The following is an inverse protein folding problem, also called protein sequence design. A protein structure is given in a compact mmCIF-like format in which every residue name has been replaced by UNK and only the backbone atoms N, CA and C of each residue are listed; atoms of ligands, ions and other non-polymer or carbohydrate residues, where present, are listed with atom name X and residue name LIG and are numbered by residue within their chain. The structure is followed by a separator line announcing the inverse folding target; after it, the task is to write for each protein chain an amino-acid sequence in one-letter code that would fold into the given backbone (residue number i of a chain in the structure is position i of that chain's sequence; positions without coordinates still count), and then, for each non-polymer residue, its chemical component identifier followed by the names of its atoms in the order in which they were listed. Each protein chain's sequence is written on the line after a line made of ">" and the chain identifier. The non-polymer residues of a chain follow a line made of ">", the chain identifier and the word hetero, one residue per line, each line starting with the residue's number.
data_IF_620044031894
#
_entry.id   IF_620044031894
#
_cell.length_a   1.000
_cell.length_b   1.000
_cell.length_c   1.000
_cell.angle_alpha   90.00
_cell.angle_beta   90.00
_cell.angle_gamma   90.00
#
_symmetry.space_group_name_H-M   'P 1'
#
loop_
_entity.id
_entity.type
_entity.pdbx_description
1 polymer ?
#
# COMPACT_ATOMS: atom_id res chain seq x y z
N UNK A 1 1.69 -27.97 0.67
CA UNK A 1 1.99 -27.15 -0.36
C UNK A 1 2.93 -28.38 -1.86
N UNK A 2 1.89 -28.34 -3.06
CA UNK A 2 2.28 -28.74 -4.03
C UNK A 2 2.76 -27.83 -5.12
N UNK A 3 4.14 -28.69 -5.64
CA UNK A 3 4.68 -27.64 -7.16
C UNK A 3 3.46 -27.47 -8.17
N UNK A 4 3.61 -26.06 -8.29
CA UNK A 4 2.80 -25.27 -9.69
C UNK A 4 3.04 -25.09 -10.87
N UNK A 5 4.58 -24.47 -10.51
CA UNK A 5 5.71 -24.17 -11.65
C UNK A 5 6.77 -23.77 -11.17
N UNK A 6 7.51 -24.34 -12.04
CA UNK A 6 9.42 -24.75 -11.79
C UNK A 6 9.99 -24.10 -13.20
N UNK A 7 11.03 -23.43 -12.78
CA UNK A 7 11.92 -23.14 -13.62
C UNK A 7 13.70 -22.80 -12.59
N UNK A 8 14.26 -22.65 -13.92
CA UNK A 8 15.94 -22.22 -13.47
C UNK A 8 15.47 -20.94 -12.37
N UNK A 9 15.25 -20.36 -12.57
CA UNK A 9 15.23 -19.10 -11.88
C UNK A 9 13.66 -18.66 -10.94
N UNK A 10 12.79 -19.33 -11.03
CA UNK A 10 11.88 -19.14 -10.09
C UNK A 10 11.30 -20.78 -9.56
N UNK A 11 10.26 -20.67 -8.37
CA UNK A 11 9.59 -21.81 -7.98
C UNK A 11 8.08 -20.87 -7.66
N UNK A 12 7.13 -22.15 -8.05
CA UNK A 12 5.85 -21.47 -7.56
C UNK A 12 5.37 -22.66 -6.55
N UNK A 13 5.10 -22.84 -5.33
CA UNK A 13 3.71 -23.59 -4.68
C UNK A 13 2.76 -22.93 -4.40
N UNK A 14 1.96 -24.37 -4.22
CA UNK A 14 0.83 -23.36 -3.64
C UNK A 14 -0.15 -24.67 -3.09
N UNK A 15 -1.00 -24.29 -2.25
CA UNK A 15 -2.32 -25.12 -1.84
C UNK A 15 -3.68 -24.12 -1.58
N UNK A 16 -4.72 -24.97 -1.45
CA UNK A 16 -5.93 -24.33 -1.37
C UNK A 16 -5.83 -22.62 0.31
N UNK A 17 -6.47 -21.59 -0.75
CA UNK A 17 -5.43 -20.44 -0.01
C UNK A 17 -4.62 -19.98 0.51
N UNK A 18 -3.12 -20.41 -0.16
CA UNK A 18 -1.99 -19.91 -0.46
C UNK A 18 -0.89 -20.33 -1.12
N UNK A 19 -0.66 -19.47 -1.86
CA UNK A 19 0.37 -19.11 -3.06
C UNK A 19 1.57 -18.75 -2.68
N UNK A 20 3.01 -19.75 -2.22
CA UNK A 20 4.26 -19.47 -2.42
C UNK A 20 5.26 -19.68 -3.53
N UNK A 21 5.93 -17.93 -4.11
CA UNK A 21 6.35 -18.83 -4.85
C UNK A 21 7.90 -17.85 -4.57
N UNK A 22 9.15 -18.12 -4.90
CA UNK A 22 10.70 -17.84 -5.05
C UNK A 22 11.29 -17.35 -6.17
N UNK A 23 12.00 -16.33 -6.64
CA UNK A 23 13.08 -15.89 -7.43
C UNK A 23 14.47 -15.52 -7.23
N UNK A 24 15.07 -15.85 -8.06
CA UNK A 24 16.78 -15.01 -8.41
C UNK A 24 16.40 -13.83 -8.47
N UNK A 25 15.58 -12.95 -8.82
CA UNK A 25 15.07 -11.41 -8.90
C UNK A 25 13.89 -11.52 -9.04
N UNK A 26 13.37 -10.06 -7.88
CA UNK A 26 11.98 -9.44 -8.02
C UNK A 26 11.37 -9.22 -9.61
N UNK A 27 10.35 -9.31 -9.49
CA UNK A 27 9.52 -8.61 -10.62
C UNK A 27 9.45 -7.06 -11.13
N UNK A 28 9.86 -6.62 -11.93
CA UNK A 28 10.09 -5.59 -12.25
C UNK A 28 8.84 -4.88 -12.88
N UNK A 29 8.38 -3.65 -12.86
CA UNK A 29 7.53 -2.94 -13.42
C UNK A 29 7.17 -3.50 -14.90
N UNK A 30 8.05 -3.75 -15.77
CA UNK A 30 7.97 -4.30 -17.02
C UNK A 30 8.70 -5.73 -17.15
N UNK A 31 8.52 -6.56 -17.03
CA UNK A 31 9.18 -7.87 -17.20
C UNK A 31 9.23 -8.01 -18.30
N UNK A 32 10.24 -8.90 -18.31
CA UNK A 32 10.74 -9.56 -19.84
C UNK A 32 11.73 -10.93 -19.68
N UNK A 33 11.61 -11.35 -20.43
CA UNK A 33 12.05 -12.47 -20.87
C UNK A 33 11.35 -13.64 -19.14
N UNK A 34 12.12 -14.79 -19.10
CA UNK A 34 11.58 -15.55 -17.65
C UNK A 34 11.18 -14.77 -16.38
N UNK A 35 11.61 -13.80 -16.47
CA UNK A 35 10.65 -12.84 -15.39
C UNK A 35 8.94 -12.63 -15.46
N UNK A 36 8.99 -12.22 -17.25
CA UNK A 36 7.60 -12.35 -17.23
C UNK A 36 6.78 -13.95 -17.15
N UNK A 37 7.23 -14.69 -17.73
CA UNK A 37 6.80 -15.89 -17.65
C UNK A 37 7.02 -16.17 -16.19
N UNK A 38 7.63 -15.88 -15.29
CA UNK A 38 7.36 -16.06 -13.95
C UNK A 38 5.89 -15.39 -13.27
N UNK A 39 5.72 -14.33 -13.50
CA UNK A 39 4.81 -13.25 -13.68
C UNK A 39 3.75 -13.75 -13.91
N UNK A 40 3.24 -14.03 -15.14
CA UNK A 40 2.48 -15.01 -15.42
C UNK A 40 1.76 -16.01 -14.69
N UNK A 41 2.77 -17.23 -14.57
CA UNK A 41 2.97 -18.10 -13.65
C UNK A 41 1.87 -17.93 -12.59
N UNK A 42 2.54 -16.86 -11.75
CA UNK A 42 2.51 -16.55 -10.24
C UNK A 42 0.99 -15.93 -10.21
N UNK A 43 0.43 -15.37 -11.38
CA UNK A 43 -0.86 -14.63 -11.28
C UNK A 43 -1.68 -15.66 -11.79
N UNK A 44 -1.47 -16.94 -12.58
CA UNK A 44 -2.40 -18.09 -12.97
C UNK A 44 -1.96 -18.99 -11.49
N UNK A 45 -1.56 -18.75 -10.69
CA UNK A 45 -1.50 -20.00 -9.36
C UNK A 45 -2.36 -18.83 -8.48
N UNK A 46 -2.30 -17.55 -8.28
CA UNK A 46 -3.32 -16.76 -7.53
C UNK A 46 -4.59 -16.70 -7.92
N UNK A 47 -4.80 -16.85 -9.43
CA UNK A 47 -6.38 -16.88 -9.35
C UNK A 47 -6.94 -18.57 -9.07
N UNK A 48 -6.16 -19.70 -9.82
CA UNK A 48 -6.49 -20.68 -9.34
C UNK A 48 -6.79 -21.16 -7.99
N UNK A 49 -5.81 -20.55 -6.80
CA UNK A 49 -5.32 -21.10 -5.58
C UNK A 49 -5.92 -20.44 -4.44
N UNK A 50 -6.12 -19.03 -4.98
CA UNK A 50 -6.79 -17.99 -3.39
C UNK A 50 -7.74 -17.56 -4.05
N UNK A 51 -8.99 -18.44 -2.95
CA UNK A 51 -10.72 -18.38 -3.24
C UNK A 51 -11.32 -17.53 -2.32
N UNK A 52 -12.17 -16.43 -2.74
CA UNK A 52 -13.30 -15.60 -2.29
C UNK A 52 -13.38 -16.60 -1.02
N UNK A 53 -13.55 -16.06 0.24
CA UNK A 53 -14.13 -15.90 1.35
C UNK A 53 -14.98 -14.64 2.03
N UNK A 54 -15.86 -14.89 2.34
CA UNK A 54 -16.83 -13.84 3.36
C UNK A 54 -16.16 -13.35 4.28
N UNK A 55 -15.67 -12.00 4.84
CA UNK A 55 -15.20 -11.40 5.76
C UNK A 55 -13.69 -11.86 6.03
N UNK A 56 -13.16 -11.82 4.62
CA UNK A 56 -11.99 -12.79 4.73
C UNK A 56 -11.06 -11.42 4.67
N UNK A 57 -9.58 -11.87 4.90
CA UNK A 57 -7.94 -11.11 4.73
C UNK A 57 -7.13 -11.75 3.70
N UNK A 58 -6.86 -11.05 2.54
CA UNK A 58 -5.97 -10.98 1.81
C UNK A 58 -4.62 -10.81 2.53
N UNK A 59 -3.69 -11.56 2.90
CA UNK A 59 -2.36 -11.65 3.29
C UNK A 59 -1.20 -11.35 2.42
N UNK A 60 -0.41 -10.76 1.77
CA UNK A 60 0.64 -10.41 1.20
C UNK A 60 1.84 -10.26 1.98
N UNK A 61 2.92 -10.82 1.77
CA UNK A 61 4.68 -10.84 2.33
C UNK A 61 5.66 -11.27 1.58
N UNK A 62 6.88 -9.91 1.53
CA UNK A 62 7.31 -9.74 0.49
C UNK A 62 8.93 -10.08 1.18
N UNK A 63 9.75 -11.21 0.96
CA UNK A 63 11.33 -11.12 1.47
C UNK A 63 11.96 -10.68 0.11
N UNK A 64 13.12 -10.51 0.26
CA UNK A 64 14.27 -10.11 -0.75
C UNK A 64 15.42 -8.93 -0.46
N UNK A 65 16.80 -8.89 -1.40
CA UNK A 65 17.21 -7.77 -1.35
C UNK A 65 16.60 -7.02 -1.63
N UNK A 66 16.87 -5.52 -0.81
CA UNK A 66 16.38 -4.28 -1.21
C UNK A 66 15.18 -4.27 -0.55
N UNK A 67 14.38 -4.85 0.30
CA UNK A 67 13.13 -4.89 1.34
C UNK A 67 13.55 -3.67 2.15
N UNK A 68 12.19 -2.62 1.90
CA UNK A 68 12.58 -1.47 2.26
C UNK A 68 13.05 -0.39 1.65
N UNK A 69 13.86 -0.49 0.27
CA UNK A 69 13.91 0.12 -0.51
C UNK A 69 13.27 0.58 -2.24
N UNK A 70 12.10 -0.67 -1.61
CA UNK A 70 11.07 0.04 -2.75
C UNK A 70 9.88 -0.48 -2.23
N UNK A 71 8.55 0.05 -2.47
CA UNK A 71 7.20 0.11 -2.26
C UNK A 71 6.85 -1.03 -2.15
N UNK A 72 5.89 -1.41 -1.16
CA UNK A 72 5.88 -3.13 -0.34
C UNK A 72 4.45 -3.52 -1.37
N UNK A 73 3.85 -2.67 -1.79
CA UNK A 73 2.63 -2.71 -2.95
C UNK A 73 3.17 -2.73 -4.25
N UNK A 74 4.37 -2.43 -4.84
CA UNK A 74 4.54 -1.93 -5.91
C UNK A 74 5.50 -3.95 -5.98
N UNK A 75 5.84 -4.35 -5.05
CA UNK A 75 6.46 -5.46 -5.35
C UNK A 75 5.45 -6.74 -5.24
N UNK A 76 4.15 -6.24 -4.29
CA UNK A 76 3.14 -7.58 -3.81
C UNK A 76 1.82 -7.39 -4.58
N UNK A 77 1.75 -6.07 -5.24
CA UNK A 77 0.09 -6.11 -6.05
C UNK A 77 0.64 -5.37 -7.34
N UNK A 78 1.25 -4.36 -7.66
CA UNK A 78 1.57 -3.39 -9.09
C UNK A 78 2.12 -4.27 -9.55
N UNK A 79 3.50 -4.59 -10.12
CA UNK A 79 4.34 -5.79 -10.97
C UNK A 79 3.52 -6.71 -10.73
N UNK A 80 2.75 -7.44 -9.94
CA UNK A 80 2.09 -8.88 -10.60
C UNK A 80 1.01 -8.61 -10.67
N UNK A 81 0.23 -7.34 -11.07
CA UNK A 81 -0.94 -7.26 -11.83
C UNK A 81 -1.68 -7.60 -10.65
N UNK A 82 -2.59 -6.09 -10.02
CA UNK A 82 -3.72 -6.43 -9.29
C UNK A 82 -5.10 -6.66 -9.76
N UNK A 83 -4.95 -6.71 -10.80
CA UNK A 83 -6.34 -7.58 -12.09
C UNK A 83 -6.29 -8.96 -10.98
N UNK A 84 -5.35 -9.86 -10.90
CA UNK A 84 -5.10 -11.03 -10.18
C UNK A 84 -5.43 -11.73 -8.77
N UNK A 85 -5.95 -10.74 -8.11
CA UNK A 85 -6.91 -10.05 -7.15
C UNK A 85 -8.35 -9.72 -6.81
N UNK A 86 -8.56 -9.36 -8.08
CA UNK A 86 -9.94 -8.85 -8.07
C UNK A 86 -11.29 -9.58 -7.82
N UNK A 87 -10.89 -10.86 -7.74
CA UNK A 87 -11.85 -12.04 -7.51
C UNK A 87 -12.16 -12.08 -6.16
N UNK A 88 -11.05 -12.31 -5.60
CA UNK A 88 -11.13 -12.63 -3.96
C UNK A 88 -12.02 -11.45 -3.31
N UNK A 89 -12.36 -9.92 -3.66
CA UNK A 89 -13.56 -9.17 -2.83
C UNK A 89 -13.45 -8.92 -1.17
N UNK A 90 -12.06 -9.18 -0.81
CA UNK A 90 -11.66 -9.10 0.40
C UNK A 90 -11.91 -7.79 1.27
N UNK A 91 -12.21 -8.06 2.67
CA UNK A 91 -12.76 -7.10 3.52
C UNK A 91 -11.72 -6.37 3.84
N UNK A 92 -10.70 -7.19 4.22
CA UNK A 92 -9.05 -6.87 4.80
C UNK A 92 -7.76 -6.82 3.55
N UNK A 93 -7.00 -6.04 3.55
CA UNK A 93 -5.72 -6.47 3.30
C UNK A 93 -4.67 -6.19 4.08
N UNK A 94 -4.08 -6.94 4.24
CA UNK A 94 -2.79 -7.10 5.13
C UNK A 94 -1.45 -7.21 4.22
N UNK A 95 -0.48 -6.22 4.06
CA UNK A 95 1.13 -6.31 3.47
C UNK A 95 1.90 -5.87 4.00
N UNK A 96 3.28 -6.91 4.04
CA UNK A 96 4.60 -6.79 4.78
C UNK A 96 5.75 -6.75 4.13
N UNK A 97 7.23 -6.43 4.29
CA UNK A 97 8.49 -6.62 4.18
C UNK A 97 8.74 -7.52 5.18
N UNK A 98 8.94 -8.57 5.18
CA UNK A 98 9.79 -9.86 5.65
C UNK A 98 11.09 -9.79 6.12
N UNK A 99 11.66 -8.88 7.43
CA UNK A 99 13.29 -9.01 7.60
C UNK A 99 13.29 -9.54 8.71
N UNK A 100 14.30 -10.42 9.07
CA UNK A 100 15.64 -11.05 7.90
C UNK A 100 14.73 -11.70 7.41
N UNK A 101 15.73 -12.20 5.77
CA UNK A 101 14.67 -13.15 5.00
C UNK A 101 14.74 -14.60 5.54
N UNK A 102 13.87 -15.30 4.85
CA UNK A 102 13.76 -16.81 5.12
C UNK A 102 14.71 -17.17 3.85
N UNK A 103 15.90 -17.84 4.14
CA UNK A 103 16.68 -18.81 3.42
C UNK A 103 16.34 -20.05 2.76
N UNK A 104 15.84 -19.51 1.71
CA UNK A 104 15.08 -20.54 0.51
C UNK A 104 16.40 -21.57 -0.05
N UNK A 105 16.61 -22.50 -0.21
CA UNK A 105 17.58 -23.37 -0.48
C UNK A 105 17.37 -23.01 -2.46
N UNK A 106 19.20 -23.12 -2.93
CA UNK A 106 18.90 -22.75 -4.21
C UNK A 106 19.35 -21.73 -4.62
N UNK A 107 19.57 -20.80 -4.10
CA UNK A 107 19.85 -19.24 -4.48
C UNK A 107 19.24 -18.55 -5.00
N UNK A 108 17.70 -18.54 -4.70
CA UNK A 108 16.52 -17.71 -4.33
C UNK A 108 16.58 -16.78 -3.90
N UNK A 109 16.74 -15.35 -4.23
CA UNK A 109 16.64 -14.78 -2.80
C UNK A 109 15.08 -13.84 -2.78
N UNK A 110 14.31 -13.60 -3.82
CA UNK A 110 13.32 -12.93 -3.45
C UNK A 110 12.51 -13.92 -2.99
N UNK A 111 11.07 -13.71 -2.44
CA UNK A 111 9.99 -14.95 -1.79
C UNK A 111 9.22 -13.71 -2.01
N UNK A 112 7.93 -14.38 -2.20
CA UNK A 112 6.46 -13.70 -2.11
C UNK A 112 5.63 -15.02 -1.96
N UNK A 113 4.59 -14.18 -0.65
CA UNK A 113 3.69 -14.71 0.16
C UNK A 113 2.39 -14.48 -0.23
N UNK A 114 1.04 -15.16 -0.50
CA UNK A 114 -0.15 -15.03 -0.63
C UNK A 114 -0.63 -15.92 0.24
N UNK A 115 -1.84 -15.24 0.97
CA UNK A 115 -2.52 -16.13 1.80
C UNK A 115 -4.34 -15.51 1.96
N UNK A 116 -5.30 -16.26 2.07
CA UNK A 116 -6.84 -15.73 2.11
C UNK A 116 -7.04 -16.56 3.74
N UNK A 117 -7.25 -15.62 4.25
CA UNK A 117 -8.08 -16.24 5.64
C UNK A 117 -9.10 -15.70 6.02
N UNK A 118 -9.92 -16.26 6.93
CA UNK A 118 -10.84 -15.37 7.64
C UNK A 118 -10.20 -14.33 8.89
N UNK A 119 -11.05 -13.56 9.03
CA UNK A 119 -10.80 -12.65 9.47
C UNK A 119 -10.93 -12.58 10.82
N UNK A 120 -11.74 -13.07 11.29
CA UNK A 120 -12.06 -13.77 12.94
C UNK A 120 -10.72 -14.63 13.16
N UNK A 121 -10.03 -14.86 12.38
CA UNK A 121 -8.71 -16.12 12.74
C UNK A 121 -7.08 -15.00 12.86
N UNK A 122 -7.82 -14.19 12.67
CA UNK A 122 -6.54 -13.14 12.64
C UNK A 122 -6.12 -12.59 14.10
N UNK A 123 -4.81 -12.59 14.54
CA UNK A 123 -5.12 -11.47 15.49
C UNK A 123 -5.01 -9.80 15.16
N UNK A 124 -4.29 -9.07 16.35
CA UNK A 124 -4.15 -7.72 15.96
C UNK A 124 -2.60 -7.65 15.24
N UNK A 125 -1.88 -6.48 14.56
CA UNK A 125 -1.37 -6.63 13.68
C UNK A 125 0.10 -7.52 14.36
N UNK A 126 0.70 -7.94 14.10
CA UNK A 126 1.82 -8.82 14.36
C UNK A 126 3.39 -7.98 14.54
N UNK A 127 3.32 -6.40 14.23
CA UNK A 127 4.21 -5.88 14.23
C UNK A 127 4.96 -5.53 15.31
N UNK A 128 5.70 -4.99 15.97
CA UNK A 128 6.42 -4.38 17.10
C UNK A 128 6.22 -2.83 16.56
N UNK A 129 5.50 -2.03 17.09
CA UNK A 129 5.21 -1.04 16.87
C UNK A 129 4.98 0.26 17.69
N UNK A 130 5.74 1.69 17.65
CA UNK A 130 5.16 2.91 18.33
C UNK A 130 4.02 4.04 17.23
N UNK A 131 3.00 4.26 17.83
CA UNK A 131 1.95 5.45 17.36
C UNK A 131 2.59 6.39 17.25
N UNK A 132 2.93 6.84 16.18
CA UNK A 132 3.07 8.18 15.29
C UNK A 132 2.29 8.97 15.68
N UNK A 133 1.21 9.02 14.76
CA UNK A 133 0.24 9.85 14.16
C UNK A 133 -1.52 8.71 14.18
N UNK A 134 -2.35 9.49 14.24
CA UNK A 134 -3.57 8.92 13.91
C UNK A 134 -4.49 10.23 13.89
N UNK A 135 -5.24 9.39 12.29
CA UNK A 135 -7.05 10.57 12.27
C UNK A 135 -8.55 10.00 12.04
N UNK A 136 -9.23 10.46 12.51
CA UNK A 136 -10.58 9.97 12.54
C UNK A 136 -11.51 10.36 11.95
N UNK A 137 -12.23 9.67 11.20
CA UNK A 137 -13.63 10.55 10.05
C UNK A 137 -13.48 10.90 9.16
N UNK A 138 -12.79 11.24 8.47
CA UNK A 138 -12.12 12.10 8.00
C UNK A 138 -12.80 11.49 6.67
N UNK A 139 -13.81 13.06 6.02
CA UNK A 139 -14.91 12.66 4.57
C UNK A 139 -13.36 12.79 3.49
N UNK A 140 -14.08 11.91 2.78
CA UNK A 140 -13.58 12.18 1.29
C UNK A 140 -14.74 11.69 0.17
N UNK A 141 -14.67 11.94 -1.13
CA UNK A 141 -15.18 11.62 -2.35
C UNK A 141 -14.00 10.65 -3.05
N UNK A 142 -12.71 10.39 -2.50
CA UNK A 142 -11.68 9.74 -2.87
C UNK A 142 -12.26 8.11 -3.56
N UNK A 143 -13.26 7.71 -3.02
CA UNK A 143 -13.52 6.25 -3.21
C UNK A 143 -14.62 6.16 -4.18
N UNK A 144 -14.94 7.54 -4.97
CA UNK A 144 -15.59 7.92 -6.28
C UNK A 144 -15.05 8.37 -7.37
N UNK A 145 -14.49 7.60 -8.44
CA UNK A 145 -14.39 8.04 -9.87
C UNK A 145 -12.96 7.74 -9.88
N UNK A 146 -12.20 8.39 -10.08
CA UNK A 146 -10.89 8.14 -10.71
C UNK A 146 -9.80 7.74 -9.38
N UNK A 147 -9.98 7.58 -8.48
CA UNK A 147 -9.45 7.25 -7.40
C UNK A 147 -8.01 7.85 -7.50
N UNK A 148 -7.60 9.08 -6.76
CA UNK A 148 -6.03 10.29 -7.00
C UNK A 148 -5.62 10.07 -5.73
N UNK A 149 -4.29 10.19 -5.56
CA UNK A 149 -3.49 10.37 -4.68
C UNK A 149 -4.30 11.68 -4.00
N UNK A 150 -4.59 12.96 -5.03
CA UNK A 150 -5.04 14.23 -4.60
C UNK A 150 -6.33 14.26 -3.64
N UNK A 151 -6.96 12.85 -3.83
CA UNK A 151 -8.39 13.19 -3.02
C UNK A 151 -8.29 12.59 -1.87
N UNK A 152 -7.16 11.77 -1.34
CA UNK A 152 -7.13 11.50 0.23
C UNK A 152 -6.25 12.68 0.92
N UNK A 153 -4.87 13.14 -0.25
CA UNK A 153 -4.50 13.96 0.17
C UNK A 153 -5.18 15.33 0.65
N UNK A 154 -5.84 15.82 -0.09
CA UNK A 154 -6.71 17.03 0.27
C UNK A 154 -7.34 17.11 1.25
N UNK A 155 -8.34 16.00 1.50
CA UNK A 155 -9.71 15.51 2.54
C UNK A 155 -8.55 15.39 3.87
N UNK A 156 -7.14 15.34 3.98
CA UNK A 156 -6.88 14.95 5.18
C UNK A 156 -6.10 16.93 5.90
N UNK A 157 -5.50 17.41 4.54
CA UNK A 157 -5.38 18.63 4.44
C UNK A 157 -6.15 19.72 5.34
N UNK A 158 -7.32 19.48 4.58
CA UNK A 158 -8.80 20.05 5.17
C UNK A 158 -9.62 19.77 6.33
N UNK A 159 -8.32 18.78 7.13
CA UNK A 159 -9.38 18.92 8.36
C UNK A 159 -8.33 18.24 9.11
N UNK A 160 -7.26 19.45 8.97
CA UNK A 160 -6.63 19.10 10.44
C UNK A 160 -6.77 18.99 12.17
N UNK A 161 -8.14 19.88 12.26
CA UNK A 161 -8.33 18.84 13.76
C UNK A 161 -8.82 17.53 13.90
N UNK A 162 -9.01 16.71 12.89
CA UNK A 162 -9.23 14.93 12.76
C UNK A 162 -7.73 14.44 12.91
N UNK A 163 -6.87 15.09 13.44
CA UNK A 163 -5.54 14.58 13.04
C UNK A 163 -4.71 14.69 14.79
N UNK A 164 -4.07 14.01 14.86
CA UNK A 164 -3.48 13.89 15.79
C UNK A 164 -1.96 13.21 16.21
N UNK A 165 -1.46 14.05 15.71
CA UNK A 165 0.18 14.06 16.00
C UNK A 165 1.10 13.46 17.65
N UNK A 166 1.56 12.47 17.53
CA UNK A 166 2.30 12.25 18.91
C UNK A 166 4.03 12.40 18.71
N UNK A 167 4.68 11.89 17.75
CA UNK A 167 5.68 11.92 17.52
C UNK A 167 6.59 12.21 16.34
N UNK A 168 7.19 12.51 15.84
CA UNK A 168 7.91 12.52 14.14
C UNK A 168 8.12 10.90 14.28
N UNK A 169 8.17 10.55 13.16
CA UNK A 169 9.35 9.78 12.50
C UNK A 169 10.63 9.91 12.13
N UNK A 170 11.55 9.35 12.52
CA UNK A 170 13.21 9.80 11.60
C UNK A 170 13.16 9.25 10.01
N UNK A 171 13.96 10.08 9.17
CA UNK A 171 13.67 9.74 8.18
C UNK A 171 14.15 8.07 8.13
N UNK A 172 15.67 7.93 9.03
CA UNK A 172 16.02 6.62 8.97
C UNK A 172 15.57 5.15 9.64
N UNK A 173 14.02 5.72 9.91
CA UNK A 173 13.48 4.61 10.47
C UNK A 173 11.92 4.33 9.50
N UNK A 174 11.82 2.85 9.19
CA UNK A 174 10.77 2.45 8.73
C UNK A 174 9.36 2.87 9.39
N UNK A 175 8.17 2.77 8.50
CA UNK A 175 6.76 2.56 8.84
C UNK A 175 5.90 1.89 8.69
N UNK A 176 5.12 1.86 9.40
CA UNK A 176 3.62 1.16 8.87
C UNK A 176 2.30 1.96 8.70
N UNK A 177 1.56 1.76 7.98
CA UNK A 177 -0.24 2.10 7.77
C UNK A 177 -0.61 1.50 8.50
N UNK A 178 -2.13 1.81 8.82
CA UNK A 178 -3.36 1.20 8.74
C UNK A 178 -4.33 2.04 9.00
N UNK A 179 -5.20 1.81 7.65
CA UNK A 179 -6.11 2.70 7.40
C UNK A 179 -7.58 1.67 7.37
N UNK A 180 -8.16 2.24 8.00
CA UNK A 180 -10.04 2.12 8.51
C UNK A 180 -11.16 2.77 6.90
N UNK A 181 -11.42 1.98 6.24
CA UNK A 181 -12.49 2.01 4.95
C UNK A 181 -13.61 2.68 4.86
N UNK A 182 -14.40 3.79 5.54
CA UNK A 182 -16.12 3.54 5.64
C UNK A 182 -16.83 3.68 4.70
N UNK A 183 -17.51 3.07 4.32
CA UNK A 183 -18.24 3.13 2.72
C UNK A 183 -19.60 2.52 3.58
N UNK A 184 -20.75 3.22 2.20
CA UNK A 184 -21.74 2.68 2.41
C UNK A 184 -22.25 1.39 2.52
N UNK A 185 -23.37 0.54 2.83
CA UNK A 185 -23.13 -0.87 3.30
C UNK A 185 -23.73 -1.49 1.57
N UNK A 186 -24.19 -0.66 0.48
CA UNK A 186 -24.77 -1.19 -0.55
C UNK A 186 -23.13 -0.41 -1.51
N UNK A 187 -22.58 -0.48 -0.85
CA UNK A 187 -21.11 -0.03 -1.94
C UNK A 187 -20.50 -1.07 -1.70
N UNK A 188 -19.48 -1.74 -3.00
CA UNK A 188 -18.17 -2.24 -3.16
C UNK A 188 -16.75 -1.43 -3.48
N UNK A 189 -15.98 -1.84 -3.04
CA UNK A 189 -14.38 -1.32 -3.07
C UNK A 189 -13.60 -2.50 -3.27
N UNK A 190 -12.77 -2.22 -4.37
CA UNK A 190 -11.64 -3.33 -4.29
C UNK A 190 -10.71 -2.57 -4.32
N UNK A 191 -9.86 -3.93 -2.53
CA UNK A 191 -8.96 -3.29 -2.10
C UNK A 191 -7.73 -2.57 -2.52
N UNK A 192 -7.49 -4.09 -3.79
CA UNK A 192 -6.06 -3.58 -4.54
C UNK A 192 -6.13 -2.52 -5.60
N UNK A 193 -7.42 -2.02 -6.27
CA UNK A 193 -7.13 -0.84 -6.70
C UNK A 193 -7.26 0.43 -5.88
N UNK A 194 -7.85 0.61 -5.25
CA UNK A 194 -7.34 1.89 -4.40
C UNK A 194 -6.38 2.20 -3.43
N UNK A 195 -5.62 1.14 -3.38
CA UNK A 195 -4.78 1.03 -2.30
C UNK A 195 -3.42 1.72 -2.48
N UNK A 196 -3.14 1.91 -3.69
CA UNK A 196 -1.86 2.47 -4.20
C UNK A 196 -2.10 4.22 -3.98
N UNK A 197 -3.32 4.39 -4.85
CA UNK A 197 -3.65 6.11 -4.58
C UNK A 197 -4.00 6.48 -3.00
N UNK A 198 -4.38 5.58 -2.63
CA UNK A 198 -4.71 5.90 -1.33
C UNK A 198 -3.48 6.28 0.03
N UNK A 199 -2.55 4.75 -0.31
CA UNK A 199 -0.92 5.22 0.43
C UNK A 199 -0.75 6.48 -0.16
N UNK A 200 -0.34 6.43 -1.53
CA UNK A 200 0.28 7.80 -1.93
C UNK A 200 -0.19 9.53 -1.16
N UNK A 201 -1.43 9.55 -1.44
CA UNK A 201 -2.07 10.52 -0.90
C UNK A 201 -2.07 10.61 0.91
N UNK A 202 -2.31 9.47 1.54
CA UNK A 202 -1.79 9.49 3.13
C UNK A 202 -1.07 9.78 3.25
N UNK A 203 0.52 8.82 2.78
CA UNK A 203 1.78 9.37 3.26
C UNK A 203 2.30 10.70 2.60
N UNK A 204 1.65 11.58 1.63
CA UNK A 204 1.88 12.59 1.23
C UNK A 204 1.94 13.91 2.11
N UNK A 205 0.73 13.59 2.84
CA UNK A 205 -0.20 14.29 3.72
C UNK A 205 0.67 14.71 5.18
N UNK A 206 1.08 13.37 5.57
CA UNK A 206 2.06 13.55 6.78
C UNK A 206 3.61 13.80 6.16
N UNK A 207 4.19 14.14 5.11
CA UNK A 207 5.07 14.64 4.84
C UNK A 207 5.21 16.70 5.10
N UNK A 208 6.27 16.98 5.80
CA UNK A 208 6.92 18.63 5.49
C UNK A 208 6.97 18.95 4.06
N UNK A 209 6.90 20.00 3.39
CA UNK A 209 7.32 20.32 2.17
C UNK A 209 8.98 21.41 2.03
N UNK A 210 9.26 20.15 1.34
CA UNK A 210 11.29 20.64 1.36
C UNK A 210 11.13 21.85 0.92
N UNK A 211 12.55 22.36 0.24
CA UNK A 211 13.21 23.80 -0.51
C UNK A 211 13.09 23.69 -1.81
N UNK A 212 12.86 22.29 -2.03
CA UNK A 212 12.84 21.87 -3.74
C UNK A 212 11.25 21.74 -3.83
N UNK A 213 10.29 21.86 -3.05
CA UNK A 213 8.82 21.42 -3.32
C UNK A 213 8.33 23.34 -3.32
N UNK A 214 8.41 23.77 -2.13
CA UNK A 214 8.48 25.55 -1.90
C UNK A 214 8.95 26.12 -3.44
N UNK A 215 9.84 26.12 -3.93
CA UNK A 215 10.60 26.59 -5.16
C UNK A 215 9.34 26.43 -5.91
N UNK A 216 8.60 25.31 -5.96
CA UNK A 216 7.46 24.90 -7.34
C UNK A 216 6.21 25.26 -6.74
N UNK A 217 5.79 26.13 -5.60
CA UNK A 217 4.67 25.66 -5.06
C UNK A 217 3.59 26.15 -5.45
N UNK A 218 3.81 27.35 -6.15
CA UNK A 218 2.72 28.18 -7.19
C UNK A 218 2.31 27.60 -8.08
N UNK A 219 3.13 27.11 -8.70
CA UNK A 219 2.84 26.19 -10.41
C UNK A 219 2.43 24.96 -9.95
N UNK A 220 2.68 24.06 -9.18
CA UNK A 220 1.92 22.48 -8.37
C UNK A 220 0.81 23.09 -7.82
N UNK A 221 0.26 24.39 -6.96
CA UNK A 221 -1.18 24.73 -7.01
C UNK A 221 -2.02 25.01 -7.64
N UNK A 222 -1.23 26.07 -8.62
CA UNK A 222 -2.11 26.26 -10.03
C UNK A 222 -3.03 25.09 -10.79
N UNK A 223 -2.08 24.12 -11.01
CA UNK A 223 -2.27 22.80 -11.70
C UNK A 223 -2.67 21.86 -11.01
N UNK A 224 -3.19 21.92 -9.80
CA UNK A 224 -3.81 20.87 -8.67
C UNK A 224 -5.29 22.02 -8.30
N UNK A 225 -5.48 23.48 -8.58
CA UNK A 225 -6.44 23.76 -8.45
C UNK A 225 -6.58 24.25 -7.16
N UNK A 226 -5.42 24.61 -6.15
CA UNK A 226 -5.82 24.69 -4.57
C UNK A 226 -4.97 25.93 -4.20
N UNK A 227 -5.20 26.63 -2.73
CA UNK A 227 -4.15 27.34 -2.20
C UNK A 227 -2.95 27.07 -1.89
N UNK A 228 -1.58 27.47 -2.24
CA UNK A 228 -0.37 27.26 -2.00
C UNK A 228 -0.52 26.65 -0.65
N UNK A 229 -0.76 27.66 -0.01
CA UNK A 229 -0.97 27.65 1.51
C UNK A 229 -1.05 26.06 2.18
N UNK A 230 -2.04 25.42 1.16
CA UNK A 230 -2.32 24.17 1.22
C UNK A 230 -0.97 23.00 1.27
N UNK A 231 -0.02 23.15 0.27
CA UNK A 231 1.50 22.57 0.67
C UNK A 231 2.16 22.86 1.23
N UNK A 232 1.99 23.48 2.65
CA UNK A 232 2.93 24.18 3.38
C UNK A 232 1.93 23.51 4.84
N UNK A 233 0.25 22.96 4.79
CA UNK A 233 -0.02 22.63 5.86
C UNK A 233 0.00 20.95 6.72
N UNK A 234 1.42 20.60 5.89
CA UNK A 234 1.42 19.07 6.38
C UNK A 234 1.95 18.87 7.86
N UNK A 235 1.77 17.89 8.34
CA UNK A 235 2.38 17.35 9.76
C UNK A 235 3.18 17.07 9.83
N UNK A 236 4.66 16.90 8.74
CA UNK A 236 5.90 16.72 8.72
C UNK A 236 6.34 15.77 9.91
N UNK A 237 5.39 14.60 10.15
CA UNK A 237 5.49 13.10 10.76
C UNK A 237 6.41 12.35 10.17
N UNK A 238 6.54 12.63 8.73
CA UNK A 238 7.21 11.58 7.97
C UNK A 238 8.35 12.44 7.58
N UNK A 239 8.95 13.37 8.39
CA UNK A 239 9.61 14.51 7.82
C UNK A 239 9.97 15.33 6.44
N UNK A 240 10.62 15.86 5.77
CA UNK A 240 10.40 16.76 4.81
C UNK A 240 11.09 15.98 3.44
N UNK A 241 10.27 16.66 2.64
CA UNK A 241 10.50 15.71 1.17
C UNK A 241 9.37 16.51 0.14
N UNK A 242 10.26 16.48 -1.26
CA UNK A 242 9.69 16.98 -2.50
C UNK A 242 8.47 15.78 -2.63
N UNK A 243 7.10 15.97 -2.29
CA UNK A 243 6.01 15.00 -2.01
C UNK A 243 5.55 14.95 -2.88
N UNK A 244 5.33 15.85 -4.19
CA UNK A 244 4.74 16.33 -5.31
C UNK A 244 5.16 16.99 -6.23
N UNK A 245 5.21 16.49 -7.24
CA UNK A 245 6.68 17.09 -8.48
C UNK A 245 5.73 17.63 -9.91
N UNK A 246 5.96 18.88 -10.31
CA UNK A 246 5.33 19.24 -11.78
C UNK A 246 6.08 18.07 -12.56
N UNK A 247 4.79 17.39 -13.21
CA UNK A 247 4.88 16.61 -14.22
C UNK A 247 3.72 16.40 -15.54
N UNK A 248 4.60 16.63 -16.98
CA UNK A 248 3.59 16.89 -17.70
C UNK A 248 3.09 18.32 -17.77
N UNK A 249 1.25 18.27 -17.94
CA UNK A 249 0.20 19.23 -18.12
C UNK A 249 -0.33 18.86 -16.38
N UNK A 250 0.31 18.41 -15.38
CA UNK A 250 -0.03 17.84 -14.05
C UNK A 250 0.72 17.96 -13.42
N UNK A 251 0.67 17.12 -12.18
CA UNK A 251 1.50 16.91 -11.27
C UNK A 251 1.86 15.25 -11.29
N UNK A 252 3.26 14.80 -10.54
CA UNK A 252 3.26 13.41 -10.33
C UNK A 252 3.43 13.63 -8.32
N UNK A 253 2.71 12.39 -8.02
CA UNK A 253 2.76 12.66 -6.50
C UNK A 253 4.40 11.60 -5.88
N UNK A 254 4.75 11.88 -5.14
CA UNK A 254 6.08 11.12 -4.71
C UNK A 254 6.12 10.86 -3.21
N UNK A 255 5.55 10.14 -2.54
CA UNK A 255 5.59 9.61 -1.15
C UNK A 255 6.99 9.08 -1.41
N UNK A 256 7.40 9.22 0.10
CA UNK A 256 8.45 8.11 0.43
C UNK A 256 8.35 6.73 1.35
N UNK A 257 7.17 6.53 0.16
CA UNK A 257 6.62 5.31 1.03
C UNK A 257 7.50 3.68 0.15
N UNK A 258 8.59 3.91 0.27
CA UNK A 258 10.31 2.88 0.03
C UNK A 258 10.05 2.87 1.51
N UNK A 259 9.67 3.50 2.70
CA UNK A 259 10.26 3.31 3.93
C UNK A 259 8.76 2.53 4.49
N UNK A 260 7.95 2.32 3.84
CA UNK A 260 6.52 2.04 4.50
C UNK A 260 6.48 0.29 4.26
N UNK A 261 7.33 -0.14 4.88
CA UNK A 261 7.18 -1.84 4.91
C UNK A 261 6.10 -2.39 5.39
N UNK A 262 5.12 -2.33 5.87
CA UNK A 262 3.77 -2.84 6.15
C UNK A 262 2.61 -2.01 5.96
N UNK A 263 1.54 -2.45 5.66
CA UNK A 263 -0.01 -1.59 5.50
C UNK A 263 -0.84 -2.88 6.08
N UNK A 264 -1.78 -2.06 6.63
CA UNK A 264 -3.07 -2.39 6.63
C UNK A 264 -4.33 -1.92 6.28
N UNK A 265 -5.49 -2.35 5.52
CA UNK A 265 -6.06 -1.74 5.08
C UNK A 265 -7.67 -2.62 4.99
N UNK A 266 -8.84 -1.98 6.20
CA UNK A 266 -10.08 -2.28 6.26
C UNK A 266 -11.02 -1.95 5.78
N UNK A 267 -12.20 -2.38 5.21
CA UNK A 267 -13.10 -2.14 5.03
C UNK A 267 -14.46 -2.15 5.95
N UNK A 268 -14.95 -1.00 6.55
CA UNK A 268 -16.10 -0.87 7.30
C UNK A 268 -17.36 -0.41 6.36
N UNK A 269 -18.29 -1.26 6.59
CA UNK A 269 -19.69 -0.98 6.40
C UNK A 269 -20.85 -0.37 6.80
N UNK A 270 -21.35 1.10 6.33
CA UNK A 270 -21.89 1.87 7.38
C UNK A 270 -23.73 1.87 7.20
N UNK A 271 -24.23 2.29 7.70
CA UNK A 271 -25.68 2.37 7.21
C UNK A 271 -25.92 3.96 6.86
N UNK A 272 -24.77 5.15 6.76
CA UNK A 272 -24.59 6.30 6.55
C UNK A 272 -24.00 6.21 4.92
N UNK A 273 -24.43 7.25 4.01
CA UNK A 273 -24.15 7.10 2.82
C UNK A 273 -22.55 8.00 2.75
N UNK A 274 -22.28 8.95 3.37
CA UNK A 274 -20.92 9.15 3.12
C UNK A 274 -19.89 7.82 3.31
N UNK A 275 -18.79 8.77 2.47
CA UNK A 275 -17.53 7.66 2.84
C UNK A 275 -16.67 8.36 3.57
N UNK A 276 -16.09 7.95 4.82
CA UNK A 276 -14.77 8.11 5.41
C UNK A 276 -13.65 7.33 5.46
N UNK A 277 -12.48 8.11 6.10
CA UNK A 277 -11.40 7.10 6.61
C UNK A 277 -10.58 7.63 7.53
N UNK A 278 -10.34 6.30 8.02
CA UNK A 278 -9.35 7.11 9.59
C UNK A 278 -8.05 6.04 9.41
N UNK A 279 -7.49 6.34 10.39
CA UNK A 279 -5.53 5.18 10.20
C UNK A 279 -5.07 5.63 11.40
N UNK A 280 -3.62 5.37 11.23
CA UNK A 280 -2.76 4.85 12.06
C UNK A 280 -1.14 4.82 11.15
N UNK A 281 -0.37 5.79 11.42
CA UNK A 281 1.26 5.68 11.02
C UNK A 281 1.86 5.49 12.62
N UNK A 282 2.65 4.26 12.20
CA UNK A 282 3.39 4.01 13.22
C UNK A 282 4.75 3.83 12.70
N UNK A 283 5.92 4.31 13.75
CA UNK A 283 7.17 3.40 13.83
C UNK A 283 7.30 2.01 13.71
N UNK A 284 8.32 1.75 12.73
CA UNK A 284 8.43 -0.03 12.98
C UNK A 284 9.80 0.41 13.74
N UNK A 285 10.30 -0.86 14.49
CA UNK A 285 11.32 -0.99 15.41
C UNK A 285 12.38 -1.73 14.47
#
# INVERSE_FOLDING_TARGET
>A
MREFASAHNYRIASEYNHVEAVSVKSIPFEPKGWQKDFRDALRNALCSELKPADDSCLIAEYSGPGAGVSDVENLLFYNVGTASFSHLKTNELRMKTVIPAPIHPGGFQHWYNYRVAARAALTEPEWNHDLAVHWDDVETDGFRGGKKPFAFWLSLIRHPERIHSIHPISQSRCFGVEIFLTVPINESLHLTSIMKPLLDGVICAFHGADAALQMQAEEIAERLKIPKELLYQTHCILGETCFVNLYRNGVKWNPQDDRCTAARLVIRHSSMPEYKFSGNIYRLD
#
